data_IF_495750693903
#
_entry.id   IF_495750693903
#
_cell.length_a   1.000
_cell.length_b   1.000
_cell.length_c   1.000
_cell.angle_alpha   90.00
_cell.angle_beta   90.00
_cell.angle_gamma   90.00
#
_symmetry.space_group_name_H-M   'P 1'
#
loop_
_entity.id
_entity.type
_entity.pdbx_description
1 polymer ?
#
# COMPACT_ATOMS: atom_id res chain seq x y z
N UNK A 1 -9.84 -12.41 21.12
CA UNK A 1 -9.79 -10.62 21.18
C UNK A 1 -8.70 -10.02 21.59
N UNK A 2 -8.63 -8.80 20.99
CA UNK A 2 -7.36 -8.09 21.61
C UNK A 2 -7.36 -7.29 22.45
N UNK A 3 -5.99 -6.95 23.24
CA UNK A 3 -6.01 -6.54 24.54
C UNK A 3 -5.70 -4.81 24.47
N UNK A 4 -6.81 -3.92 24.21
CA UNK A 4 -6.92 -2.98 23.99
C UNK A 4 -5.69 -2.13 25.13
N UNK A 5 -6.19 -2.44 25.91
CA UNK A 5 -5.28 -1.75 27.55
C UNK A 5 -3.70 -2.09 27.27
N UNK A 6 -3.71 -3.53 27.17
CA UNK A 6 -2.46 -3.24 26.75
C UNK A 6 -1.31 -2.28 25.81
N UNK A 7 -2.17 -2.17 24.82
CA UNK A 7 -1.52 -1.65 23.89
C UNK A 7 -1.61 -0.01 24.04
N UNK A 8 -2.58 0.66 25.08
CA UNK A 8 -2.23 1.70 25.65
C UNK A 8 -1.15 1.43 26.30
N UNK A 9 -0.82 0.73 27.34
CA UNK A 9 0.21 0.94 28.25
C UNK A 9 1.52 0.66 27.78
N UNK A 10 1.88 -0.01 26.72
CA UNK A 10 2.79 -0.38 25.48
C UNK A 10 2.98 1.30 24.54
N UNK A 11 2.03 2.21 24.46
CA UNK A 11 2.10 3.10 24.02
C UNK A 11 2.48 4.08 25.19
N UNK A 12 1.81 4.23 25.99
CA UNK A 12 2.52 5.27 27.27
C UNK A 12 4.25 4.76 27.82
N UNK A 13 4.57 3.63 27.33
CA UNK A 13 5.98 3.27 27.83
C UNK A 13 6.78 3.90 26.36
N UNK A 14 6.62 3.41 25.44
CA UNK A 14 6.97 4.17 24.12
C UNK A 14 6.73 5.92 23.82
N UNK A 15 5.91 6.26 24.55
CA UNK A 15 6.26 7.79 24.30
C UNK A 15 6.91 8.05 25.69
N UNK A 16 7.29 7.42 26.43
CA UNK A 16 8.27 7.87 27.77
C UNK A 16 9.50 7.44 27.85
N UNK A 17 10.14 6.70 26.49
CA UNK A 17 11.30 5.85 26.08
C UNK A 17 11.78 7.13 25.14
N UNK A 18 11.08 7.90 24.31
CA UNK A 18 11.31 8.49 23.13
C UNK A 18 10.63 10.33 23.14
N UNK A 19 10.99 11.01 24.28
CA UNK A 19 11.19 12.22 24.25
C UNK A 19 11.48 13.17 23.12
N UNK A 20 12.37 12.85 22.75
CA UNK A 20 12.61 13.24 21.19
C UNK A 20 11.65 13.29 20.27
N UNK A 21 11.15 12.68 20.07
CA UNK A 21 9.75 12.78 18.74
C UNK A 21 9.05 13.82 18.50
N UNK A 22 9.00 14.61 19.83
CA UNK A 22 7.90 15.73 20.26
C UNK A 22 9.08 16.69 19.40
N UNK A 23 10.44 16.65 19.68
CA UNK A 23 11.17 17.65 19.31
C UNK A 23 11.23 17.97 18.24
N UNK A 24 11.17 16.75 16.93
CA UNK A 24 11.29 16.48 15.89
C UNK A 24 10.89 18.09 15.03
N UNK A 25 10.04 18.57 15.47
CA UNK A 25 9.15 19.56 13.85
C UNK A 25 8.35 18.78 12.80
N UNK A 26 8.55 17.80 12.78
CA UNK A 26 8.22 17.23 11.70
C UNK A 26 6.21 17.41 11.02
N UNK A 27 6.47 17.46 9.67
CA UNK A 27 4.81 18.30 9.06
C UNK A 27 4.44 17.03 8.78
N UNK A 28 2.93 17.43 7.98
CA UNK A 28 2.50 16.03 7.30
C UNK A 28 2.83 16.54 5.89
N UNK A 29 4.01 17.68 5.49
CA UNK A 29 4.66 17.11 4.14
C UNK A 29 6.07 16.62 4.27
N UNK A 30 6.17 15.86 3.98
CA UNK A 30 6.86 14.71 3.14
C UNK A 30 8.48 15.30 2.71
N UNK A 31 9.70 15.44 3.13
CA UNK A 31 11.22 16.23 2.42
C UNK A 31 11.37 15.60 1.18
N UNK A 32 11.42 14.36 0.94
CA UNK A 32 11.87 13.73 -0.40
C UNK A 32 10.70 13.80 -1.48
N UNK A 33 9.83 14.25 -1.18
CA UNK A 33 8.16 14.46 -2.65
C UNK A 33 8.09 13.53 -2.89
N UNK A 34 8.18 12.24 -2.14
CA UNK A 34 8.38 10.50 -2.74
C UNK A 34 7.06 9.91 -1.31
N UNK A 35 6.15 9.71 -2.74
CA UNK A 35 5.18 8.75 -2.29
C UNK A 35 5.24 6.87 -2.52
N UNK A 36 5.48 6.32 -2.01
CA UNK A 36 5.30 4.75 -1.43
C UNK A 36 4.07 4.19 -1.96
N UNK A 37 3.60 3.53 -2.90
CA UNK A 37 2.12 1.85 -2.95
C UNK A 37 2.55 1.41 -3.02
N UNK A 38 2.72 0.44 -1.69
CA UNK A 38 2.76 -1.11 -1.47
C UNK A 38 1.96 -1.88 -0.58
N UNK A 39 2.15 -3.18 -0.51
CA UNK A 39 0.95 -3.98 -0.29
C UNK A 39 1.19 -4.23 1.31
N UNK A 40 0.22 -4.72 1.88
CA UNK A 40 -0.48 -4.23 3.59
C UNK A 40 0.21 -5.80 3.83
N UNK A 41 1.16 -6.40 3.33
CA UNK A 41 1.67 -7.71 4.05
C UNK A 41 2.59 -7.38 5.06
N UNK A 42 2.54 -8.04 6.22
CA UNK A 42 2.95 -7.63 7.52
C UNK A 42 4.48 -7.26 7.80
N UNK A 43 5.27 -8.65 6.58
CA UNK A 43 6.76 -9.16 6.33
C UNK A 43 6.98 -7.15 6.23
N UNK A 44 6.32 -6.27 5.35
CA UNK A 44 6.83 -5.35 5.03
C UNK A 44 6.64 -4.29 5.96
N UNK A 45 6.59 -4.25 7.49
CA UNK A 45 6.40 -3.25 8.25
C UNK A 45 7.57 -2.66 9.16
N UNK A 46 7.47 -1.60 8.91
CA UNK A 46 9.02 -0.83 9.23
C UNK A 46 10.48 -1.66 8.40
N UNK A 47 10.30 -2.97 7.87
CA UNK A 47 11.41 -3.21 6.75
C UNK A 47 11.45 -2.49 5.92
N UNK A 48 10.52 -2.27 5.27
CA UNK A 48 10.33 -1.34 3.63
C UNK A 48 10.63 -0.21 4.02
N UNK A 49 10.68 0.61 4.44
CA UNK A 49 10.94 2.00 4.73
C UNK A 49 12.58 1.86 5.52
N UNK A 50 12.78 1.18 6.23
CA UNK A 50 14.22 1.24 6.79
C UNK A 50 15.35 0.45 5.63
N UNK A 51 15.20 -0.57 5.33
CA UNK A 51 15.90 -1.35 3.86
C UNK A 51 16.20 -0.01 2.69
N UNK A 52 14.74 0.53 2.61
CA UNK A 52 15.70 1.70 1.60
C UNK A 52 15.74 3.09 1.94
N UNK A 53 16.13 3.03 2.97
CA UNK A 53 17.41 4.32 3.94
C UNK A 53 16.32 5.14 3.55
N UNK A 54 14.89 5.23 4.16
CA UNK A 54 14.07 6.36 4.75
C UNK A 54 14.00 6.83 5.96
N UNK A 55 13.75 7.50 6.57
CA UNK A 55 13.19 8.06 8.24
C UNK A 55 11.96 8.41 8.13
N UNK A 56 11.62 8.18 9.24
CA UNK A 56 10.13 9.06 9.29
C UNK A 56 9.93 10.72 9.27
N UNK A 57 8.84 11.06 8.18
CA UNK A 57 8.91 12.42 8.06
C UNK A 57 9.33 12.42 6.25
N UNK A 58 10.49 11.50 5.97
CA UNK A 58 10.65 12.00 4.80
C UNK A 58 9.74 11.09 3.44
N UNK A 59 9.21 10.37 3.60
CA UNK A 59 8.01 9.82 2.60
C UNK A 59 6.56 9.68 2.78
N UNK A 60 5.89 9.61 2.11
CA UNK A 60 4.44 8.58 2.48
C UNK A 60 4.34 7.38 1.74
N UNK A 61 3.79 6.48 2.94
CA UNK A 61 3.70 5.29 2.30
C UNK A 61 2.37 4.90 2.61
N UNK A 62 1.63 4.30 1.44
CA UNK A 62 0.09 3.73 0.91
C UNK A 62 0.29 2.38 1.07
N UNK A 63 -0.52 1.67 2.28
CA UNK A 63 -0.85 0.54 1.88
C UNK A 63 -1.89 -0.67 1.65
N UNK A 64 -1.88 -1.28 0.73
CA UNK A 64 -3.25 -1.70 0.15
C UNK A 64 -3.23 -3.50 -0.19
N UNK A 65 -4.24 -3.56 -0.44
CA UNK A 65 -4.24 -5.15 -0.68
C UNK A 65 -3.65 -5.23 -2.23
N UNK A 66 -2.21 -5.79 -2.17
CA UNK A 66 -1.45 -6.04 -3.55
C UNK A 66 -1.08 -5.00 -4.08
N UNK A 67 -0.89 -3.69 -3.65
CA UNK A 67 -0.72 -2.16 -4.55
C UNK A 67 -1.35 -1.91 -5.95
N UNK A 68 -2.26 -2.70 -6.05
CA UNK A 68 -3.35 -2.92 -6.94
C UNK A 68 -4.55 -1.00 -7.39
N UNK A 69 -4.14 -0.89 -8.16
CA UNK A 69 -5.38 0.40 -8.39
C UNK A 69 -6.60 -0.25 -9.29
N UNK A 70 -7.63 -0.13 -9.11
CA UNK A 70 -9.19 -1.11 -9.30
C UNK A 70 -10.45 -0.31 -10.20
N UNK A 71 -9.85 1.17 -9.74
CA UNK A 71 -10.85 1.95 -10.44
C UNK A 71 -10.16 3.18 -10.81
N UNK A 72 -10.67 4.26 -11.67
CA UNK A 72 -9.95 5.55 -11.97
C UNK A 72 -10.12 6.27 -10.58
N UNK A 73 -10.60 5.86 -9.49
CA UNK A 73 -10.97 7.03 -8.26
C UNK A 73 -11.32 5.80 -7.43
N UNK A 74 -10.26 5.42 -6.82
CA UNK A 74 -9.80 4.32 -5.75
C UNK A 74 -8.98 4.91 -4.28
N UNK A 75 -9.22 4.33 -3.47
CA UNK A 75 -8.26 4.90 -2.10
C UNK A 75 -6.94 4.90 -2.65
N UNK A 76 -6.28 4.55 -3.31
CA UNK A 76 -4.91 4.85 -3.73
C UNK A 76 -4.87 5.96 -4.96
N UNK A 77 -6.07 6.28 -5.88
CA UNK A 77 -5.19 7.55 -6.54
C UNK A 77 -5.99 8.43 -5.84
N UNK A 78 -7.23 8.50 -4.60
CA UNK A 78 -7.33 9.78 -3.71
C UNK A 78 -6.51 10.32 -2.92
N UNK A 79 -5.78 9.05 -2.37
CA UNK A 79 -4.42 9.10 -1.52
C UNK A 79 -3.41 10.33 -1.85
N UNK A 80 -3.40 9.40 -3.10
CA UNK A 80 -1.80 10.11 -4.04
C UNK A 80 -2.26 11.48 -4.71
N UNK A 81 -3.82 11.92 -4.80
CA UNK A 81 -4.05 12.88 -5.20
C UNK A 81 -3.86 14.10 -3.98
N UNK A 82 -4.60 13.83 -3.06
CA UNK A 82 -3.99 14.36 -1.80
C UNK A 82 -2.88 14.68 -1.20
N UNK A 83 -1.74 13.55 -1.91
CA UNK A 83 -0.33 13.52 -1.57
C UNK A 83 0.36 14.55 -2.34
N UNK A 84 -0.21 14.66 -3.51
CA UNK A 84 0.39 15.55 -5.01
C UNK A 84 0.12 17.05 -4.65
N UNK A 85 -1.41 17.57 -4.65
CA UNK A 85 -1.60 18.55 -4.26
C UNK A 85 -2.14 19.34 -3.03
N UNK A 86 -1.72 18.44 -2.68
CA UNK A 86 -2.24 19.42 -0.65
C UNK A 86 -0.32 18.86 0.09
N UNK A 87 0.16 17.83 -0.01
CA UNK A 87 1.49 17.77 0.48
C UNK A 87 2.97 17.70 -0.48
N UNK A 88 2.54 18.10 -2.28
CA UNK A 88 3.59 18.27 -2.86
C UNK A 88 4.75 17.28 -3.10
N UNK A 89 3.88 16.05 -3.22
CA UNK A 89 4.60 14.97 -3.94
C UNK A 89 4.90 15.18 -5.79
N UNK A 90 6.10 15.46 -6.21
CA UNK A 90 6.38 14.76 -7.36
C UNK A 90 6.56 13.25 -8.09
N UNK A 91 7.48 12.38 -7.28
CA UNK A 91 7.11 10.73 -7.50
C UNK A 91 5.95 10.66 -6.56
N UNK A 92 6.14 9.09 -7.49
CA UNK A 92 5.45 7.72 -7.28
C UNK A 92 6.38 6.38 -7.26
N UNK A 93 6.12 5.85 -6.26
CA UNK A 93 7.34 4.18 -6.35
C UNK A 93 6.39 3.31 -5.61
N UNK A 94 5.99 2.41 -7.12
CA UNK A 94 4.37 1.08 -6.68
C UNK A 94 5.63 0.27 -6.36
N UNK A 95 5.77 -0.27 -5.33
CA UNK A 95 6.18 -1.46 -5.08
C UNK A 95 6.10 -2.72 -4.88
N UNK A 96 5.90 -4.17 -5.62
CA UNK A 96 5.33 -4.85 -5.28
C UNK A 96 6.45 -5.82 -4.49
N UNK A 97 6.02 -7.04 -3.94
CA UNK A 97 7.07 -8.27 -3.56
C UNK A 97 6.38 -9.08 -3.97
N UNK A 98 7.47 -10.18 -3.46
CA UNK A 98 7.98 -11.94 -3.91
C UNK A 98 6.59 -12.53 -2.77
N UNK A 99 6.47 -13.53 -3.54
CA UNK A 99 5.33 -14.27 -2.78
C UNK A 99 4.00 -13.63 -1.99
N UNK A 100 3.61 -12.35 -2.31
CA UNK A 100 2.42 -12.10 -2.47
C UNK A 100 1.25 -12.95 -1.92
N UNK A 101 0.48 -12.78 -1.01
CA UNK A 101 -0.69 -13.67 -0.93
C UNK A 101 -1.87 -13.41 -1.59
N UNK A 102 -1.75 -12.50 -1.99
CA UNK A 102 -3.22 -11.70 -2.92
C UNK A 102 -2.94 -13.36 -4.73
N UNK A 103 -1.50 -13.43 -4.71
CA UNK A 103 -2.19 -14.85 -5.96
C UNK A 103 -2.18 -15.64 -5.99
N UNK A 104 -2.23 -16.12 -4.09
CA UNK A 104 -2.75 -17.64 -4.05
C UNK A 104 -4.99 -17.61 -3.57
N UNK A 105 -5.33 -16.65 -3.79
CA UNK A 105 -6.50 -16.28 -3.57
C UNK A 105 -7.07 -16.08 -4.72
N UNK A 106 -8.20 -16.76 -5.21
CA UNK A 106 -9.15 -16.51 -6.26
C UNK A 106 -10.82 -16.05 -5.57
N UNK A 107 -11.64 -15.16 -6.29
CA UNK A 107 -12.55 -14.49 -5.53
C UNK A 107 -13.84 -15.89 -5.31
N UNK A 108 -13.72 -16.62 -5.92
CA UNK A 108 -14.23 -18.00 -5.41
C UNK A 108 -13.81 -18.90 -4.02
N UNK A 109 -12.50 -18.48 -3.47
CA UNK A 109 -12.15 -19.32 -2.49
C UNK A 109 -12.39 -17.97 -1.16
N UNK A 110 -12.13 -16.60 -1.48
CA UNK A 110 -13.10 -15.48 -1.26
C UNK A 110 -14.15 -15.34 -0.50
N UNK A 111 -15.16 -15.97 -1.42
CA UNK A 111 -16.55 -16.11 -1.74
C UNK A 111 -17.16 -17.18 -0.73
N UNK A 112 -16.76 -18.58 -0.85
CA UNK A 112 -16.40 -19.37 0.25
C UNK A 112 -16.14 -19.84 1.61
N UNK A 113 -15.05 -18.43 2.07
CA UNK A 113 -14.37 -17.87 3.05
C UNK A 113 -15.66 -16.89 3.80
N UNK A 114 -16.34 -16.34 3.26
CA UNK A 114 -17.45 -15.66 3.38
C UNK A 114 -17.99 -16.15 4.29
N UNK A 115 -18.84 -17.15 3.30
CA UNK A 115 -20.20 -18.11 3.47
C UNK A 115 -19.84 -18.90 4.75
N UNK A 116 -18.63 -19.57 4.96
CA UNK A 116 -18.12 -20.14 6.20
C UNK A 116 -18.45 -19.23 7.24
N UNK A 117 -18.10 -17.90 6.98
CA UNK A 117 -18.44 -17.07 8.30
C UNK A 117 -19.83 -16.42 8.55
N UNK A 118 -20.56 -17.04 8.34
CA UNK A 118 -21.96 -16.52 7.71
C UNK A 118 -22.51 -15.54 7.20
N UNK A 119 -21.85 -15.17 5.84
CA UNK A 119 -22.17 -14.28 5.46
C UNK A 119 -23.38 -14.17 4.54
N UNK A 120 -24.49 -13.13 4.51
CA UNK A 120 -25.41 -13.97 4.04
C UNK A 120 -24.86 -13.46 2.16
N UNK A 121 -25.60 -14.50 1.46
CA UNK A 121 -25.30 -14.99 0.73
C UNK A 121 -25.91 -13.75 -0.65
N UNK A 122 -26.91 -13.16 -0.79
CA UNK A 122 -27.22 -12.14 -1.05
C UNK A 122 -26.36 -10.71 -0.89
N UNK A 123 -25.92 -10.49 -0.04
CA UNK A 123 -24.74 -9.52 0.30
C UNK A 123 -23.69 -10.23 -0.57
N UNK A 124 -23.19 -11.22 -0.59
CA UNK A 124 -22.24 -11.86 -1.76
C UNK A 124 -22.12 -11.92 -2.94
N UNK A 125 -23.23 -12.07 -3.40
CA UNK A 125 -23.67 -11.61 -4.69
C UNK A 125 -23.65 -10.34 -5.50
N UNK A 126 -24.02 -9.86 -4.45
CA UNK A 126 -23.74 -7.93 -4.46
C UNK A 126 -22.59 -7.29 -4.79
N UNK A 127 -21.68 -7.93 -4.49
CA UNK A 127 -20.44 -7.76 -4.53
C UNK A 127 -19.39 -8.33 -5.43
N UNK A 128 -19.60 -9.68 -5.76
CA UNK A 128 -19.49 -10.81 -6.69
C UNK A 128 -18.67 -10.32 -8.08
N UNK A 129 -19.58 -9.49 -8.60
CA UNK A 129 -18.79 -8.77 -9.93
C UNK A 129 -17.58 -7.98 -9.97
N UNK A 130 -17.38 -7.05 -8.97
CA UNK A 130 -16.50 -6.48 -8.70
C UNK A 130 -15.34 -7.03 -7.83
N UNK A 131 -15.38 -8.09 -7.16
CA UNK A 131 -14.53 -8.77 -6.22
C UNK A 131 -13.78 -9.86 -7.19
N UNK A 132 -14.47 -10.27 -8.03
CA UNK A 132 -13.93 -11.34 -9.21
C UNK A 132 -12.89 -9.88 -10.70
N UNK A 133 -13.62 -9.26 -11.19
CA UNK A 133 -13.23 -8.25 -11.62
C UNK A 133 -11.58 -7.40 -10.45
N UNK A 134 -11.28 -7.25 -9.57
CA UNK A 134 -10.24 -6.70 -8.58
C UNK A 134 -9.34 -8.08 -8.37
N UNK A 135 -9.61 -9.60 -8.59
CA UNK A 135 -8.90 -10.68 -7.80
C UNK A 135 -8.52 -10.93 -9.30
N UNK A 136 -9.19 -10.99 -10.28
CA UNK A 136 -8.55 -11.71 -11.72
C UNK A 136 -7.48 -10.71 -12.34
N UNK A 137 -7.17 -9.56 -11.60
CA UNK A 137 -5.86 -8.43 -11.84
C UNK A 137 -4.31 -9.13 -10.95
N UNK A 138 -4.79 -10.42 -10.30
CA UNK A 138 -3.85 -10.86 -9.26
C UNK A 138 -3.50 -12.07 -9.87
N UNK A 139 -2.04 -12.24 -10.62
CA UNK A 139 -1.11 -13.29 -10.91
C UNK A 139 0.03 -12.67 -10.83
N UNK A 140 0.51 -12.33 -10.89
CA UNK A 140 2.13 -11.78 -10.83
C UNK A 140 1.94 -10.46 -9.87
N UNK A 141 2.46 -10.22 -9.13
CA UNK A 141 3.02 -9.64 -8.06
C UNK A 141 3.93 -8.39 -9.34
N UNK A 142 4.76 -8.89 -10.30
CA UNK A 142 5.58 -7.99 -11.06
C UNK A 142 4.32 -7.65 -12.19
N UNK A 143 3.65 -8.28 -12.23
CA UNK A 143 2.99 -7.38 -13.60
C UNK A 143 2.11 -6.57 -13.34
N UNK A 144 1.52 -6.58 -11.97
CA UNK A 144 0.39 -6.21 -11.04
C UNK A 144 1.27 -4.69 -10.86
N UNK A 145 2.48 -4.79 -10.16
CA UNK A 145 3.28 -3.62 -10.32
C UNK A 145 3.29 -2.33 -11.76
N UNK A 146 3.56 -3.51 -12.77
CA UNK A 146 4.06 -2.76 -14.38
C UNK A 146 2.60 -1.93 -14.78
N UNK A 147 1.32 -3.00 -14.19
CA UNK A 147 -0.01 -2.44 -14.69
C UNK A 147 -0.67 -0.83 -13.44
N UNK A 148 0.03 -1.18 -12.68
CA UNK A 148 -0.62 -0.14 -11.51
C UNK A 148 0.46 1.22 -12.18
N UNK A 149 2.02 1.10 -12.43
CA UNK A 149 2.72 2.57 -12.91
C UNK A 149 1.65 2.86 -14.08
N UNK A 150 1.58 1.94 -15.22
CA UNK A 150 1.01 2.14 -16.27
C UNK A 150 -0.14 2.97 -16.23
N UNK A 151 -0.96 2.90 -15.39
CA UNK A 151 -2.28 3.30 -15.18
C UNK A 151 -2.32 4.59 -14.73
N UNK A 152 -1.61 4.85 -13.38
CA UNK A 152 -1.06 6.31 -13.20
C UNK A 152 -0.78 7.14 -13.46
N UNK A 153 0.73 6.83 -14.66
CA UNK A 153 1.29 7.60 -15.05
C UNK A 153 0.36 8.18 -16.21
N UNK A 154 -0.67 7.21 -17.07
CA UNK A 154 -1.94 7.99 -17.79
C UNK A 154 -2.76 8.40 -17.20
N UNK A 155 -3.07 8.53 -16.15
CA UNK A 155 -4.33 9.23 -15.28
C UNK A 155 -4.41 10.64 -15.28
N UNK A 156 -5.89 10.90 -15.92
CA UNK A 156 -5.80 12.28 -16.18
C UNK A 156 -5.66 13.15 -15.22
N UNK A 157 -5.75 12.92 -13.64
CA UNK A 157 -5.89 13.75 -12.85
C UNK A 157 -4.19 13.81 -12.07
N UNK A 158 -3.04 13.31 -12.82
CA UNK A 158 -1.78 13.70 -12.54
C UNK A 158 -0.93 14.48 -13.31
N UNK A 159 -0.40 15.34 -12.53
CA UNK A 159 0.50 16.79 -13.48
C UNK A 159 1.41 16.17 -14.43
N UNK A 160 1.39 16.44 -15.58
CA UNK A 160 2.57 16.16 -16.76
C UNK A 160 3.70 16.30 -15.92
N UNK A 161 4.77 14.98 -16.06
CA UNK A 161 5.82 15.49 -16.23
C UNK A 161 6.20 14.73 -14.38
N UNK A 162 4.93 14.14 -13.60
CA UNK A 162 5.09 13.60 -12.49
C UNK A 162 5.73 12.42 -12.85
N UNK A 163 6.61 11.79 -11.54
CA UNK A 163 7.48 10.26 -11.87
C UNK A 163 6.63 9.16 -11.40
N UNK A 164 6.40 8.36 -12.41
CA UNK A 164 5.86 7.12 -11.64
C UNK A 164 6.87 6.10 -11.69
N UNK A 165 7.18 5.15 -11.54
CA UNK A 165 8.27 3.99 -11.06
C UNK A 165 7.81 3.02 -10.49
N UNK A 166 8.48 1.83 -10.63
CA UNK A 166 7.85 0.47 -10.39
C UNK A 166 9.23 -0.52 -9.87
N UNK A 167 8.96 -1.04 -8.65
CA UNK A 167 10.07 -2.21 -8.03
C UNK A 167 9.43 -3.20 -7.31
N UNK A 168 10.37 -3.90 -7.35
CA UNK A 168 10.32 -5.32 -6.32
C UNK A 168 10.73 -5.74 -5.15
N UNK A 169 10.19 -5.56 -4.03
CA UNK A 169 10.89 -6.26 -2.69
C UNK A 169 10.91 -7.59 -2.53
N UNK A 170 11.68 -7.98 -2.35
CA UNK A 170 12.07 -9.62 -0.99
C UNK A 170 11.45 -9.30 0.30
N UNK A 171 10.06 -9.86 1.02
CA UNK A 171 9.90 -9.48 2.20
C UNK A 171 10.63 -10.55 3.19
N UNK A 172 11.73 -11.31 2.51
CA UNK A 172 12.54 -12.08 3.52
C UNK A 172 13.94 -12.01 3.94
N UNK A 173 14.39 -10.79 2.98
CA UNK A 173 15.64 -10.45 2.88
C UNK A 173 16.31 -8.71 2.95
N UNK A 174 14.42 -8.10 2.45
CA UNK A 174 14.97 -6.94 2.31
C UNK A 174 15.68 -5.84 0.96
N UNK A 175 15.83 -6.94 -0.42
CA UNK A 175 15.95 -7.08 -1.42
C UNK A 175 15.26 -6.21 -2.49
N UNK A 176 15.83 -5.39 -2.87
CA UNK A 176 14.55 -4.52 -3.68
C UNK A 176 15.92 -4.09 -5.23
N UNK A 177 14.27 -4.20 -5.97
CA UNK A 177 14.83 -4.72 -7.75
C UNK A 177 14.04 -3.53 -8.44
N UNK A 178 14.54 -2.31 -8.63
CA UNK A 178 14.19 -2.20 -9.88
C UNK A 178 13.41 -2.52 -10.98
N UNK A 179 11.88 -1.87 -11.44
CA UNK A 179 11.51 -2.42 -12.59
C UNK A 179 11.53 -1.49 -13.70
N UNK A 180 11.91 -1.24 -14.74
CA UNK A 180 11.76 -0.51 -15.83
C UNK A 180 10.24 -0.63 -16.46
N UNK A 181 10.04 0.19 -16.80
CA UNK A 181 8.12 0.53 -16.81
C UNK A 181 8.02 1.23 -17.86
#
# INVERSE_FOLDING_TARGET
MIDINGIVEKNKEYVAKHPELAQKGLTSHPTKKLAIVTCMDTRLVGMLEESLGFERGEIITIKTAGNSVTQPIDNIVQSLLVSTYGMGIEDVLVIGHENCGMIDFSAEQFMEAMKAKGINEDAIRMIEPGLIDWMDRFHISEENVRYTVKFLRHHPLFPRGMGFYGGMMDPDTGEFRYIEV
#
